data_IF_163901898787
#
_entry.id   IF_163901898787
#
_cell.length_a   1.000
_cell.length_b   1.000
_cell.length_c   1.000
_cell.angle_alpha   90.00
_cell.angle_beta   90.00
_cell.angle_gamma   90.00
#
_symmetry.space_group_name_H-M   'P 1'
#
loop_
_entity.id
_entity.type
_entity.pdbx_description
1 polymer ?
#
# COMPACT_ATOMS: atom_id res chain seq x y z
N UNK A 1 -10.47 6.52 14.00
CA UNK A 1 -9.58 7.42 14.64
C UNK A 1 -8.39 7.45 13.48
N UNK A 2 -8.10 8.73 13.03
CA UNK A 2 -6.71 8.60 12.41
C UNK A 2 -5.53 8.39 13.48
N UNK A 3 -4.43 8.07 12.36
CA UNK A 3 -3.15 6.84 12.78
C UNK A 3 -2.32 7.49 11.69
N UNK A 4 -1.01 7.24 12.29
CA UNK A 4 0.09 7.85 11.89
C UNK A 4 0.97 6.38 11.51
N UNK A 5 1.66 6.27 10.05
CA UNK A 5 2.33 4.90 10.17
C UNK A 5 3.71 5.27 10.89
N UNK A 6 4.89 4.58 11.34
CA UNK A 6 6.08 4.66 12.12
C UNK A 6 6.99 5.23 11.02
N UNK A 7 8.27 5.36 11.70
CA UNK A 7 9.45 5.72 10.41
C UNK A 7 9.71 4.39 10.06
N UNK A 8 10.64 4.95 8.92
CA UNK A 8 11.36 3.76 7.79
C UNK A 8 11.93 3.00 8.97
N UNK A 9 11.87 1.79 8.74
CA UNK A 9 12.95 0.79 9.51
C UNK A 9 14.20 0.25 7.84
N UNK A 10 14.67 1.17 8.04
CA UNK A 10 15.49 0.72 7.08
C UNK A 10 16.62 -0.48 6.86
N UNK A 11 16.06 -1.21 5.79
CA UNK A 11 17.08 -3.04 5.61
C UNK A 11 15.90 -4.08 6.03
N UNK A 12 15.08 -3.65 6.42
CA UNK A 12 13.87 -4.73 7.22
C UNK A 12 13.16 -5.39 5.97
N UNK A 13 13.49 -6.37 6.50
CA UNK A 13 13.09 -7.80 4.90
C UNK A 13 11.53 -7.59 4.95
N UNK A 14 11.09 -7.53 3.51
CA UNK A 14 9.67 -7.90 3.57
C UNK A 14 9.39 -9.05 3.67
N UNK A 15 8.36 -9.51 4.64
CA UNK A 15 8.00 -11.05 4.93
C UNK A 15 6.86 -11.51 3.29
N UNK A 16 7.30 -13.03 3.53
CA UNK A 16 6.89 -13.39 2.86
C UNK A 16 5.13 -13.86 2.95
N UNK A 17 4.44 -13.89 1.74
CA UNK A 17 2.88 -14.12 2.07
C UNK A 17 2.25 -14.81 0.86
N UNK A 18 1.09 -15.33 0.71
CA UNK A 18 0.25 -15.67 -0.11
C UNK A 18 -1.06 -15.26 0.17
N UNK A 19 -2.03 -14.47 -1.03
CA UNK A 19 -3.27 -13.82 -0.48
C UNK A 19 -4.23 -13.40 -1.80
N UNK A 20 -5.41 -14.32 -1.76
CA UNK A 20 -6.47 -14.07 -3.18
C UNK A 20 -6.85 -12.69 -3.36
N UNK A 21 -6.38 -12.30 -5.00
CA UNK A 21 -6.56 -11.18 -5.53
C UNK A 21 -8.31 -10.83 -5.95
N UNK A 22 -8.22 -9.50 -6.07
CA UNK A 22 -9.93 -9.56 -6.42
C UNK A 22 -10.46 -9.89 -8.44
N UNK A 23 -8.98 -9.72 -9.21
CA UNK A 23 -8.69 -10.83 -10.24
C UNK A 23 -9.08 -12.12 -9.88
N UNK A 24 -9.23 -12.80 -9.11
CA UNK A 24 -9.65 -14.38 -8.94
C UNK A 24 -8.50 -15.04 -9.08
N UNK A 25 -6.82 -14.69 -8.64
CA UNK A 25 -6.09 -15.22 -8.60
C UNK A 25 -5.28 -15.31 -7.01
N UNK A 26 -4.14 -16.08 -6.67
CA UNK A 26 -3.70 -15.54 -5.75
C UNK A 26 -2.30 -15.41 -6.01
N UNK A 27 -1.41 -14.32 -5.44
CA UNK A 27 -0.21 -13.88 -5.42
C UNK A 27 0.47 -13.85 -4.01
N UNK A 28 1.55 -14.34 -4.20
CA UNK A 28 3.03 -14.10 -3.25
C UNK A 28 3.53 -13.01 -3.49
N UNK A 29 4.60 -12.33 -2.55
CA UNK A 29 5.58 -11.29 -2.60
C UNK A 29 6.25 -11.78 -3.94
N UNK A 30 6.67 -12.96 -4.06
CA UNK A 30 7.54 -12.82 -5.40
C UNK A 30 6.77 -13.12 -6.46
N UNK A 31 6.00 -13.19 -6.82
CA UNK A 31 4.83 -12.96 -7.56
C UNK A 31 4.77 -10.96 -8.46
N UNK A 32 4.74 -10.63 -7.17
CA UNK A 32 4.23 -9.09 -7.21
C UNK A 32 6.08 -8.11 -7.70
N UNK A 33 7.12 -8.73 -7.09
CA UNK A 33 8.33 -8.20 -7.59
C UNK A 33 8.64 -7.39 -8.64
N UNK A 34 8.67 -5.79 -8.78
CA UNK A 34 9.72 -5.71 -10.09
C UNK A 34 10.87 -5.74 -9.58
N UNK A 35 11.63 -5.77 -11.18
CA UNK A 35 13.51 -5.79 -11.25
C UNK A 35 13.83 -5.09 -10.57
N UNK A 36 13.59 -3.81 -9.88
CA UNK A 36 14.40 -2.69 -9.16
C UNK A 36 13.18 -2.59 -8.15
N UNK A 37 12.52 -3.05 -7.56
CA UNK A 37 11.56 -3.26 -6.15
C UNK A 37 10.06 -3.25 -6.38
N UNK A 38 9.44 -3.59 -5.02
CA UNK A 38 8.10 -3.13 -4.54
C UNK A 38 7.69 -2.35 -3.84
N UNK A 39 6.49 -1.85 -4.66
CA UNK A 39 5.53 -1.62 -3.54
C UNK A 39 4.73 -1.91 -3.42
N UNK A 40 4.07 -1.87 -2.06
CA UNK A 40 3.04 -2.40 -1.01
C UNK A 40 2.33 -1.68 -0.50
N UNK A 41 0.90 -1.81 -0.49
CA UNK A 41 0.51 -0.23 -0.03
C UNK A 41 -0.89 -1.04 0.50
N UNK A 42 -1.03 -0.34 1.82
CA UNK A 42 -2.80 -1.48 2.86
C UNK A 42 -3.11 -0.16 2.38
N UNK A 43 -4.75 -0.70 2.05
CA UNK A 43 -5.39 0.47 2.12
C UNK A 43 -7.09 -0.47 2.09
N UNK A 44 -8.03 0.74 2.00
CA UNK A 44 -9.31 0.01 1.80
C UNK A 44 -9.79 0.88 1.35
N UNK A 45 -11.71 0.35 0.94
CA UNK A 45 -12.01 0.99 0.12
C UNK A 45 -12.92 2.36 0.52
N UNK A 46 -13.50 2.53 1.59
CA UNK A 46 -14.33 3.03 2.36
C UNK A 46 -13.37 4.53 2.99
N UNK A 47 -12.24 4.23 2.98
CA UNK A 47 -11.59 5.40 4.21
C UNK A 47 -11.74 6.69 3.46
N UNK A 48 -11.76 8.06 3.63
CA UNK A 48 -11.59 9.30 2.68
C UNK A 48 -10.22 9.66 2.72
N UNK A 49 -9.50 9.30 3.46
CA UNK A 49 -7.20 9.28 3.33
C UNK A 49 -7.55 8.70 2.23
N UNK A 50 -7.80 7.40 1.52
CA UNK A 50 -7.45 6.24 0.78
C UNK A 50 -8.42 7.08 -0.55
N UNK A 51 -9.45 7.17 -0.84
CA UNK A 51 -10.43 7.62 -1.70
C UNK A 51 -9.67 8.45 -2.55
N UNK A 52 -9.49 9.80 -1.40
CA UNK A 52 -8.86 11.30 -1.67
C UNK A 52 -7.54 10.87 -2.56
N UNK A 53 -7.18 9.98 -2.58
CA UNK A 53 -5.66 9.53 -3.54
C UNK A 53 -5.51 8.58 -4.23
N UNK A 54 -6.60 7.81 -4.44
CA UNK A 54 -6.62 6.44 -5.16
C UNK A 54 -6.49 6.77 -6.37
N UNK A 55 -6.66 8.00 -7.61
CA UNK A 55 -6.06 8.23 -8.93
C UNK A 55 -5.12 8.79 -8.70
N UNK A 56 -4.40 9.43 -7.64
CA UNK A 56 -3.15 9.78 -8.19
C UNK A 56 -2.23 8.43 -7.53
N UNK A 57 -2.68 7.14 -6.49
CA UNK A 57 -1.92 5.89 -6.31
C UNK A 57 -1.84 5.75 -8.05
N UNK A 58 -3.02 5.14 -8.25
CA UNK A 58 -2.99 4.49 -9.68
C UNK A 58 -2.01 5.24 -10.83
N UNK A 59 -2.29 6.38 -10.86
CA UNK A 59 -0.99 6.82 -11.77
C UNK A 59 0.43 6.75 -11.21
N UNK A 60 0.92 7.09 -10.31
CA UNK A 60 2.32 6.68 -9.22
C UNK A 60 2.71 5.42 -10.01
N UNK A 61 1.30 4.08 -9.51
CA UNK A 61 1.81 3.30 -9.72
C UNK A 61 1.91 2.64 -11.42
N UNK A 62 1.62 3.23 -12.41
CA UNK A 62 1.81 2.78 -13.70
C UNK A 62 3.15 3.36 -14.56
N UNK A 63 3.30 4.69 -13.44
CA UNK A 63 4.69 5.30 -13.67
C UNK A 63 5.85 4.56 -12.85
N UNK A 64 5.47 3.93 -12.17
CA UNK A 64 6.56 2.93 -10.93
C UNK A 64 6.85 1.74 -12.15
N UNK A 65 6.10 1.62 -12.64
CA UNK A 65 5.79 -0.06 -13.20
C UNK A 65 6.78 0.40 -14.89
N UNK A 66 6.64 1.42 -14.98
CA UNK A 66 7.31 1.73 -16.38
C UNK A 66 9.25 1.71 -16.02
N UNK A 67 9.23 1.86 -14.98
CA UNK A 67 10.18 2.06 -13.72
C UNK A 67 10.50 0.65 -13.36
N UNK A 68 10.01 -0.18 -13.75
CA UNK A 68 10.66 -1.67 -12.97
C UNK A 68 10.13 -2.12 -11.64
N UNK A 69 9.57 -1.33 -11.02
CA UNK A 69 8.56 -1.32 -9.98
C UNK A 69 7.31 -2.07 -9.57
N UNK A 70 7.11 -3.14 -8.87
CA UNK A 70 6.33 -3.98 -8.68
C UNK A 70 5.66 -3.07 -8.18
N UNK A 71 4.01 -3.42 -7.99
CA UNK A 71 3.02 -2.82 -6.95
C UNK A 71 1.92 -4.12 -6.75
N UNK A 72 1.34 -4.27 -5.61
CA UNK A 72 0.13 -4.33 -4.75
C UNK A 72 -0.58 -3.37 -3.73
N UNK A 73 -2.18 -3.92 -4.06
CA UNK A 73 -2.61 -3.07 -2.75
C UNK A 73 -3.58 -4.22 -1.55
N UNK A 74 -3.27 -4.19 -0.29
CA UNK A 74 -3.80 -5.35 0.43
C UNK A 74 -4.33 -4.84 1.50
N UNK A 75 -5.98 -5.37 1.46
CA UNK A 75 -6.74 -4.72 2.36
C UNK A 75 -7.13 -5.31 3.44
N UNK A 76 -7.09 -5.30 4.72
CA UNK A 76 -7.00 -6.35 5.98
C UNK A 76 -7.83 -5.67 6.87
N UNK A 77 -9.24 -4.79 6.81
CA UNK A 77 -9.94 -4.58 7.44
C UNK A 77 -10.63 -5.57 7.72
N UNK A 78 -11.56 -5.50 9.00
CA UNK A 78 -12.27 -6.51 8.85
C UNK A 78 -14.23 -6.25 8.99
N UNK A 79 -14.26 -7.35 7.66
CA UNK A 79 -15.87 -6.61 6.73
C UNK A 79 -17.03 -7.25 7.47
N UNK A 80 -17.14 -7.97 8.83
CA UNK A 80 -18.08 -8.24 9.68
C UNK A 80 -18.58 -7.16 10.43
N UNK A 81 -17.72 -5.99 10.94
CA UNK A 81 -17.74 -4.28 11.11
C UNK A 81 -17.59 -3.48 10.38
N UNK A 82 -16.89 -3.40 8.99
CA UNK A 82 -16.94 -2.85 7.83
C UNK A 82 -17.56 -3.25 6.65
N UNK A 83 -18.47 -3.72 6.77
CA UNK A 83 -18.81 -4.49 5.07
C UNK A 83 -18.38 -3.96 3.76
N UNK A 84 -18.51 -2.37 3.92
CA UNK A 84 -17.75 -1.45 2.79
C UNK A 84 -16.97 -2.30 2.37
N UNK A 85 -15.80 -2.53 3.70
CA UNK A 85 -14.25 -3.22 2.97
C UNK A 85 -14.59 -4.82 2.97
N UNK A 86 -15.65 -5.56 2.44
CA UNK A 86 -15.86 -6.70 1.69
C UNK A 86 -14.98 -7.41 0.73
N UNK A 87 -14.63 -8.38 0.30
CA UNK A 87 -14.27 -8.81 -0.54
C UNK A 87 -14.93 -8.32 -2.31
N UNK A 88 -16.19 -8.61 -2.14
CA UNK A 88 -17.08 -7.95 -2.70
C UNK A 88 -16.91 -7.04 -3.62
N UNK A 89 -16.54 -5.87 -2.35
CA UNK A 89 -16.53 -4.34 -2.47
C UNK A 89 -15.45 -4.00 -2.91
N UNK A 90 -14.66 -4.81 -2.65
CA UNK A 90 -13.00 -4.19 -3.21
C UNK A 90 -12.91 -4.89 -4.98
N UNK A 91 -13.40 -5.75 -5.19
CA UNK A 91 -13.46 -6.29 -7.00
C UNK A 91 -14.42 -5.24 -7.56
N UNK A 92 -15.42 -4.45 -7.00
CA UNK A 92 -16.16 -3.03 -7.32
C UNK A 92 -15.19 -2.08 -7.32
N UNK A 93 -14.57 -1.82 -6.41
CA UNK A 93 -13.54 -0.60 -5.84
C UNK A 93 -12.50 -0.53 -6.88
N UNK A 94 -11.55 -1.58 -7.14
CA UNK A 94 -10.44 -2.15 -8.26
C UNK A 94 -10.85 -1.80 -9.62
N UNK A 95 -12.08 -2.41 -10.12
CA UNK A 95 -12.58 -2.15 -10.78
C UNK A 95 -13.01 -0.62 -11.41
N UNK A 96 -13.82 -0.03 -10.79
CA UNK A 96 -14.08 1.59 -10.77
C UNK A 96 -12.99 2.33 -11.12
N UNK A 97 -12.02 1.85 -10.62
CA UNK A 97 -10.91 2.96 -10.06
C UNK A 97 -9.73 2.66 -11.00
N UNK A 98 -10.13 1.90 -11.69
CA UNK A 98 -9.27 1.06 -13.01
C UNK A 98 -7.40 0.25 -12.67
N UNK A 99 -7.08 -0.06 -10.80
CA UNK A 99 -6.20 -0.36 -10.69
C UNK A 99 -5.00 -1.15 -11.59
N UNK A 100 -4.16 -0.72 -11.78
CA UNK A 100 -3.00 -1.52 -12.87
C UNK A 100 -2.33 -2.83 -12.23
N UNK A 101 -2.70 -2.54 -10.52
CA UNK A 101 -2.08 -3.79 -9.87
C UNK A 101 -3.39 -4.93 -9.00
N UNK A 102 -2.49 -5.55 -8.63
CA UNK A 102 -3.56 -6.65 -7.86
C UNK A 102 -3.59 -6.00 -6.26
N UNK A 103 -5.37 -6.34 -6.40
CA UNK A 103 -5.51 -5.56 -5.13
C UNK A 103 -5.71 -7.37 -4.21
N UNK A 104 -5.26 -7.40 -3.40
CA UNK A 104 -4.96 -8.60 -2.21
C UNK A 104 -6.06 -8.63 -1.25
N UNK A 105 -6.50 -9.59 -0.35
CA UNK A 105 -7.38 -9.57 0.70
C UNK A 105 -6.58 -10.67 1.82
N UNK A 106 -6.20 -9.59 2.91
CA UNK A 106 -5.72 -10.10 4.31
C UNK A 106 -6.96 -10.43 5.20
N UNK A 107 -7.37 -11.19 5.28
CA UNK A 107 -8.32 -11.97 5.66
C UNK A 107 -8.38 -12.18 6.87
N UNK A 108 -7.19 -12.66 7.21
CA UNK A 108 -6.91 -13.21 8.16
C UNK A 108 -6.31 -12.07 9.40
N UNK A 109 -5.81 -11.08 8.54
CA UNK A 109 -5.04 -10.07 8.96
C UNK A 109 -3.11 -10.25 9.69
N UNK A 110 -3.17 -11.23 9.39
CA UNK A 110 -1.79 -11.91 10.15
C UNK A 110 -0.63 -11.17 8.87
N UNK A 111 -1.07 -10.31 7.45
CA UNK A 111 -0.09 -9.94 7.07
C UNK A 111 0.37 -8.49 7.78
N UNK A 112 -0.93 -7.80 7.46
CA UNK A 112 -0.88 -6.42 8.12
C UNK A 112 -0.24 -6.33 9.18
N UNK A 113 -0.24 -7.26 10.43
CA UNK A 113 0.34 -7.56 11.71
C UNK A 113 1.48 -7.64 11.40
N UNK A 114 1.87 -8.42 10.56
CA UNK A 114 3.32 -8.95 10.22
C UNK A 114 4.19 -7.77 9.53
N UNK A 115 3.63 -6.93 8.88
CA UNK A 115 4.61 -6.15 8.03
C UNK A 115 4.21 -4.71 9.44
N UNK A 116 3.47 -4.52 10.45
CA UNK A 116 3.36 -3.64 11.08
C UNK A 116 2.39 -2.48 10.73
N UNK A 117 1.87 -2.77 9.76
CA UNK A 117 0.87 -1.79 9.00
C UNK A 117 -0.28 -1.58 10.42
N UNK A 118 -0.57 0.19 10.53
CA UNK A 118 -1.25 0.44 11.48
C UNK A 118 -2.31 1.68 11.13
N UNK A 119 -2.65 2.26 9.76
CA UNK A 119 -3.68 2.50 8.75
C UNK A 119 -3.56 2.17 7.51
N UNK A 120 -4.68 3.08 7.11
CA UNK A 120 -4.60 3.17 5.41
C UNK A 120 -5.44 4.40 5.03
N UNK A 121 -4.72 4.71 4.26
CA UNK A 121 -3.33 4.01 3.75
C UNK A 121 -1.73 3.97 4.46
N UNK A 122 -1.10 2.66 4.09
CA UNK A 122 -0.18 2.34 5.01
C UNK A 122 0.96 2.10 3.13
N UNK A 123 2.08 2.97 3.04
CA UNK A 123 2.94 2.57 1.99
C UNK A 123 4.27 2.18 2.42
N UNK A 124 4.73 0.63 1.68
CA UNK A 124 6.11 0.25 2.01
C UNK A 124 6.52 0.02 0.65
N UNK A 125 7.64 0.82 0.79
CA UNK A 125 8.42 0.51 -0.84
C UNK A 125 9.70 -0.01 -0.18
N UNK A 126 10.12 -1.40 -0.92
CA UNK A 126 11.29 -2.55 -1.08
C UNK A 126 12.07 -2.13 -2.21
N UNK A 127 12.88 -2.34 -1.95
CA UNK A 127 14.15 -2.45 -2.67
C UNK A 127 14.45 -3.84 -3.74
N UNK A 128 15.31 -4.15 -4.58
CA UNK A 128 15.34 -5.32 -5.32
C UNK A 128 15.75 -6.66 -4.61
N UNK A 129 15.96 -6.31 -3.33
CA UNK A 129 16.59 -7.22 -2.38
C UNK A 129 15.50 -7.57 -1.07
N UNK A 130 14.05 -7.12 -1.45
CA UNK A 130 13.36 -6.63 -0.32
C UNK A 130 12.98 -6.20 0.70
N UNK A 131 14.54 -5.62 0.89
CA UNK A 131 14.87 -4.49 1.97
C UNK A 131 13.87 -2.89 1.83
N UNK A 132 13.03 -2.74 2.87
CA UNK A 132 12.05 -1.20 3.44
C UNK A 132 13.40 -0.50 3.16
N UNK A 133 12.27 0.56 1.98
CA UNK A 133 13.77 2.00 1.83
C UNK A 133 12.74 2.83 1.66
N UNK A 134 11.21 2.70 1.61
CA UNK A 134 10.36 3.71 2.10
C UNK A 134 8.78 3.39 3.01
N UNK A 135 8.64 4.29 3.78
CA UNK A 135 7.82 4.06 4.64
C UNK A 135 7.18 5.73 4.86
N UNK A 136 6.31 6.23 3.92
CA UNK A 136 6.13 7.35 3.80
C UNK A 136 4.65 7.49 3.36
N UNK A 137 4.00 8.92 3.35
CA UNK A 137 2.70 9.58 2.62
C UNK A 137 3.08 8.97 0.98
N UNK A 138 1.91 9.18 0.51
CA UNK A 138 2.11 9.46 -1.04
C UNK A 138 2.38 11.20 -1.41
N UNK A 139 1.61 11.81 -1.14
CA UNK A 139 1.56 13.17 -1.32
C UNK A 139 1.28 13.65 0.21
N UNK A 140 0.88 15.11 -0.26
CA UNK A 140 0.87 16.48 0.93
C UNK A 140 -0.85 16.08 0.98
N UNK A 141 -1.72 15.42 -0.06
CA UNK A 141 -3.08 15.07 -0.01
C UNK A 141 -3.75 14.30 1.87
N UNK A 142 -4.52 14.62 2.24
CA UNK A 142 -5.38 13.64 3.00
C UNK A 142 -6.24 13.17 2.75
N UNK A 143 -7.40 13.62 3.50
CA UNK A 143 -9.29 13.78 3.37
C UNK A 143 -9.10 14.53 2.00
N UNK A 144 -8.65 15.33 1.43
CA UNK A 144 -8.97 16.20 0.01
C UNK A 144 -7.24 16.13 -0.75
N UNK A 145 -7.66 15.73 -1.83
CA UNK A 145 -6.40 16.02 -2.56
C UNK A 145 -5.77 17.45 -2.51
N UNK A 146 -4.41 17.57 -2.70
CA UNK A 146 -3.68 19.01 -3.03
C UNK A 146 -3.29 18.99 -4.17
N UNK A 147 -3.99 19.85 -5.33
CA UNK A 147 -3.04 20.51 -6.18
C UNK A 147 -1.98 20.77 -6.33
N UNK A 148 -0.69 19.99 -7.37
CA UNK A 148 0.02 20.26 -7.47
C UNK A 148 1.42 20.15 -6.41
N UNK A 149 0.54 18.66 -5.78
CA UNK A 149 1.45 18.37 -4.85
C UNK A 149 2.46 17.24 -4.98
N UNK A 150 3.94 17.43 -4.85
CA UNK A 150 5.38 16.84 -4.84
C UNK A 150 5.09 15.24 -4.72
N UNK A 151 5.28 14.81 -5.74
CA UNK A 151 4.94 13.06 -5.51
C UNK A 151 5.65 12.22 -4.90
N UNK A 152 5.56 12.17 -3.57
CA UNK A 152 7.21 11.80 -2.39
C UNK A 152 7.18 10.42 -2.38
N UNK A 153 5.94 9.78 -2.69
CA UNK A 153 6.29 8.36 -2.93
C UNK A 153 6.66 7.86 -4.60
N UNK A 154 6.62 8.72 -5.19
CA UNK A 154 7.33 7.87 -6.36
C UNK A 154 8.21 8.13 -6.79
N UNK A 155 8.79 10.03 -6.18
CA UNK A 155 9.69 10.46 -6.36
C UNK A 155 11.20 8.93 -5.35
N UNK A 156 10.89 8.88 -3.95
CA UNK A 156 11.62 7.69 -3.31
C UNK A 156 11.77 6.90 -3.93
N UNK A 157 10.80 5.95 -4.76
CA UNK A 157 10.42 4.92 -5.80
C UNK A 157 11.51 4.99 -6.17
N UNK A 158 11.60 5.98 -7.39
CA UNK A 158 12.78 6.16 -8.21
C UNK A 158 13.85 6.37 -7.97
N UNK A 159 14.25 6.70 -6.41
CA UNK A 159 15.46 6.84 -6.28
C UNK A 159 15.96 5.32 -5.80
N UNK A 160 14.97 4.28 -5.53
CA UNK A 160 14.86 3.35 -5.08
C UNK A 160 15.00 2.22 -5.91
N UNK A 161 14.65 2.77 -7.37
CA UNK A 161 14.85 1.85 -8.99
C UNK A 161 16.35 2.01 -9.05
N UNK A 162 16.78 3.39 -8.98
CA UNK A 162 17.82 3.90 -9.42
C UNK A 162 19.36 3.48 -8.63
N UNK A 163 19.50 4.02 -7.32
CA UNK A 163 20.39 3.49 -6.35
C UNK A 163 20.43 2.47 -5.47
N UNK A 164 18.92 1.68 -5.55
CA UNK A 164 18.70 0.42 -4.13
C UNK A 164 17.99 1.15 -2.69
N UNK A 165 18.28 2.43 -2.57
CA UNK A 165 18.25 3.37 -1.33
C UNK A 165 16.93 4.33 -1.81
N UNK A 166 16.24 4.80 -0.73
CA UNK A 166 15.15 5.70 -0.38
C UNK A 166 16.09 6.36 0.16
N UNK A 167 14.98 7.80 0.13
CA UNK A 167 15.45 8.98 0.69
C UNK A 167 15.84 9.32 2.70
N UNK A 168 16.54 9.19 2.89
CA UNK A 168 16.37 9.68 4.50
C UNK A 168 15.79 9.98 4.78
N UNK A 169 15.48 11.53 4.78
CA UNK A 169 14.10 12.02 4.98
C UNK A 169 12.49 11.60 4.84
N UNK A 170 11.79 11.27 5.57
CA UNK A 170 10.58 10.52 4.88
C UNK A 170 9.59 11.23 5.45
N UNK A 171 8.41 11.54 5.12
CA UNK A 171 7.44 12.19 5.76
C UNK A 171 6.32 11.40 6.17
N UNK A 172 5.85 10.40 7.55
CA UNK A 172 5.37 9.40 8.20
C UNK A 172 3.19 9.53 7.06
N UNK A 173 3.38 8.63 6.70
CA UNK A 173 1.86 8.29 6.07
C UNK A 173 0.71 8.72 7.05
N UNK A 174 -0.74 8.88 6.79
CA UNK A 174 -1.69 9.43 8.07
C UNK A 174 -2.95 9.18 7.27
N UNK A 175 -3.69 8.07 7.73
CA UNK A 175 -5.15 7.48 7.48
C UNK A 175 -5.66 7.20 8.78
N UNK A 176 -7.15 6.25 8.77
CA UNK A 176 -8.04 5.93 9.51
C UNK A 176 -6.98 4.22 9.69
N UNK A 177 -7.10 4.43 10.71
CA UNK A 177 -6.39 3.00 11.83
C UNK A 177 -7.36 2.15 10.94
N UNK A 178 -6.44 0.78 10.56
CA UNK A 178 -7.25 -0.40 10.53
C UNK A 178 -7.97 -0.78 11.83
N UNK A 179 -9.04 -1.64 10.75
CA UNK A 179 -10.26 -2.52 11.81
C UNK A 179 -9.56 -3.90 12.12
N UNK A 180 -9.11 -3.65 13.29
CA UNK A 180 -8.55 -5.27 13.72
C UNK A 180 -10.15 -6.06 14.35
N UNK A 181 -10.41 -7.35 13.82
CA UNK A 181 -10.93 -8.56 14.39
C UNK A 181 -10.81 -8.56 15.88
N UNK A 182 -11.82 -8.85 16.38
CA UNK A 182 -11.45 -8.77 18.15
C UNK A 182 -10.83 -9.60 18.91
N UNK A 183 -10.20 -10.52 17.63
CA UNK A 183 -9.55 -11.76 18.31
C UNK A 183 -8.01 -11.38 17.72
N UNK A 184 -7.64 -10.55 17.56
CA UNK A 184 -6.27 -9.62 17.05
C UNK A 184 -6.03 -8.41 17.47
N UNK A 185 -6.66 -8.74 18.89
CA UNK A 185 -6.50 -6.79 19.22
C UNK A 185 -5.08 -7.60 20.21
#
# INVERSE_FOLDING_TARGET
MASTSPICDFGWKARDFRLPATDGKSYSLADLRGPKGTLIAFICNHCPYVQAITGLLVRDAKDLAKAGIGAAAICANDATTHPEDSFANMKVFAKANGFPFPYLHDESQEIARAFGALCTPDFFGFNSNDELQYRGRLNASRMSPVAGAKRDLYEAMMDVARTGKGPADQISSMGCSIKWKPSNW
#
